data_IF_248987067971
#
_entry.id   IF_248987067971
#
_cell.length_a   1.000
_cell.length_b   1.000
_cell.length_c   1.000
_cell.angle_alpha   90.00
_cell.angle_beta   90.00
_cell.angle_gamma   90.00
#
_symmetry.space_group_name_H-M   'P 1'
#
loop_
_entity.id
_entity.type
_entity.pdbx_description
1 polymer ?
#
# COMPACT_ATOMS: atom_id res chain seq x y z
N UNK A 1 7.10 -15.42 -14.89
CA UNK A 1 5.97 -14.35 -14.71
C UNK A 1 6.23 -13.75 -13.44
N UNK A 2 5.54 -12.78 -13.45
CA UNK A 2 5.83 -11.67 -12.33
C UNK A 2 5.23 -11.87 -10.70
N UNK A 3 4.93 -12.88 -10.18
CA UNK A 3 4.39 -13.06 -8.74
C UNK A 3 4.89 -12.73 -7.45
N UNK A 4 4.30 -11.70 -7.19
CA UNK A 4 4.20 -10.64 -6.16
C UNK A 4 3.23 -10.37 -5.58
N UNK A 5 3.55 -10.24 -4.53
CA UNK A 5 2.23 -9.04 -3.93
C UNK A 5 2.58 -7.57 -3.52
N UNK A 6 3.77 -7.41 -3.77
CA UNK A 6 4.71 -6.33 -3.34
C UNK A 6 4.38 -4.61 -4.57
N UNK A 7 4.17 -5.75 -5.97
CA UNK A 7 4.12 -5.13 -6.96
C UNK A 7 5.37 -4.09 -7.61
N UNK A 8 6.62 -4.78 -6.94
CA UNK A 8 7.97 -3.77 -7.49
C UNK A 8 8.45 -3.96 -8.07
N UNK A 9 8.39 -4.96 -9.25
CA UNK A 9 8.90 -5.34 -10.44
C UNK A 9 8.67 -4.29 -11.54
N UNK A 10 9.82 -3.79 -11.94
CA UNK A 10 10.04 -2.58 -12.52
C UNK A 10 8.84 -2.49 -13.99
N UNK A 11 9.05 -3.81 -14.52
CA UNK A 11 9.27 -4.07 -16.03
C UNK A 11 7.42 -4.08 -16.49
N UNK A 12 6.86 -4.57 -14.98
CA UNK A 12 5.17 -4.22 -15.24
C UNK A 12 4.64 -3.19 -14.14
N UNK A 13 3.14 -3.36 -15.00
CA UNK A 13 2.10 -2.24 -14.14
C UNK A 13 1.35 -3.23 -12.72
N UNK A 14 1.68 -4.61 -13.21
CA UNK A 14 0.48 -5.39 -12.28
C UNK A 14 1.43 -6.47 -12.28
N UNK A 15 1.60 -7.49 -11.04
CA UNK A 15 2.43 -8.45 -10.48
C UNK A 15 0.92 -9.89 -9.62
N UNK A 16 0.69 -10.53 -10.27
CA UNK A 16 0.06 -12.26 -9.73
C UNK A 16 -0.51 -11.48 -8.18
N UNK A 17 -0.97 -11.87 -7.62
CA UNK A 17 -1.22 -11.49 -5.91
C UNK A 17 -1.21 -10.27 -5.76
N UNK A 18 -1.00 -9.17 -6.18
CA UNK A 18 -1.09 -7.90 -5.53
C UNK A 18 -2.82 -7.17 -5.26
N UNK A 19 -3.45 -7.38 -6.17
CA UNK A 19 -5.12 -7.41 -5.99
C UNK A 19 -5.72 -8.19 -5.12
N UNK A 20 -5.04 -9.40 -5.13
CA UNK A 20 -5.44 -10.46 -3.85
C UNK A 20 -5.11 -9.49 -2.35
N UNK A 21 -4.17 -9.54 -2.69
CA UNK A 21 -3.64 -9.02 -0.98
C UNK A 21 -4.02 -7.73 -0.60
N UNK A 22 -4.27 -6.93 -1.88
CA UNK A 22 -4.85 -5.29 -1.13
C UNK A 22 -6.32 -5.51 -1.06
N UNK A 23 -7.03 -6.55 -1.65
CA UNK A 23 -8.51 -6.76 -0.82
C UNK A 23 -8.52 -7.66 0.10
N UNK A 24 -7.69 -8.26 0.27
CA UNK A 24 -7.56 -8.94 1.64
C UNK A 24 -7.05 -7.86 3.03
N UNK A 25 -6.41 -7.13 2.82
CA UNK A 25 -5.96 -6.12 3.78
C UNK A 25 -7.34 -5.18 3.95
N UNK A 26 -7.84 -4.78 2.90
CA UNK A 26 -9.14 -3.79 2.80
C UNK A 26 -10.25 -4.60 3.36
N UNK A 27 -10.25 -5.88 3.27
CA UNK A 27 -11.35 -6.44 4.17
C UNK A 27 -10.90 -6.07 5.90
N UNK A 28 -9.75 -6.14 6.28
CA UNK A 28 -9.34 -6.09 7.39
C UNK A 28 -9.08 -4.65 7.90
N UNK A 29 -8.69 -3.86 7.07
CA UNK A 29 -9.12 -2.53 7.70
C UNK A 29 -9.91 -1.74 7.96
N UNK A 30 -11.43 -2.25 7.08
CA UNK A 30 -13.10 -2.37 7.58
C UNK A 30 -13.42 -2.64 8.79
N UNK A 31 -13.09 -3.77 8.49
CA UNK A 31 -13.77 -4.61 10.22
C UNK A 31 -12.93 -3.59 10.97
N UNK A 32 -11.49 -3.43 10.77
CA UNK A 32 -10.76 -2.38 11.91
C UNK A 32 -11.64 -1.14 12.51
N UNK A 33 -11.83 -0.70 11.25
CA UNK A 33 -12.75 0.95 11.18
C UNK A 33 -13.63 0.43 12.23
N UNK A 34 -14.61 0.19 11.78
CA UNK A 34 -15.86 -0.23 12.44
C UNK A 34 -15.26 -0.06 13.74
N UNK A 35 -14.83 -0.66 14.13
CA UNK A 35 -14.17 -1.16 16.11
C UNK A 35 -13.72 0.16 16.18
N UNK A 36 -12.75 0.75 15.78
CA UNK A 36 -12.44 2.08 15.82
C UNK A 36 -13.19 3.29 15.88
N UNK A 37 -14.32 3.36 15.22
CA UNK A 37 -15.32 4.35 14.93
C UNK A 37 -16.18 3.85 16.58
N UNK A 38 -16.85 3.24 16.46
CA UNK A 38 -17.27 2.68 18.53
C UNK A 38 -16.46 3.49 19.13
N UNK A 39 -15.35 2.99 19.35
CA UNK A 39 -14.52 3.56 20.28
C UNK A 39 -13.71 4.83 20.47
N UNK A 40 -13.89 5.22 19.52
CA UNK A 40 -13.30 6.77 19.33
C UNK A 40 -11.79 6.89 19.21
N UNK A 41 -10.89 5.96 18.62
CA UNK A 41 -9.09 5.48 18.83
C UNK A 41 -9.29 6.16 17.28
N UNK A 42 -7.71 6.00 17.51
CA UNK A 42 -6.60 6.52 16.76
C UNK A 42 -6.11 4.38 16.38
N UNK A 43 -5.88 4.31 15.02
CA UNK A 43 -5.91 2.84 14.64
C UNK A 43 -4.77 2.95 13.51
N UNK A 44 -3.55 1.97 13.67
CA UNK A 44 -2.48 2.03 12.76
C UNK A 44 -2.47 0.95 12.25
N UNK A 45 -2.70 0.42 11.26
CA UNK A 45 -2.58 -0.63 10.34
C UNK A 45 -1.78 -0.56 9.52
N UNK A 46 -0.56 -1.51 9.60
CA UNK A 46 0.26 -1.89 9.40
C UNK A 46 0.18 -3.33 8.46
N UNK A 47 0.86 -2.56 7.04
CA UNK A 47 0.24 -3.65 6.11
C UNK A 47 1.45 -4.19 5.43
N UNK A 48 1.88 -5.24 4.05
CA UNK A 48 2.62 -5.84 3.80
C UNK A 48 3.13 -5.11 2.10
N UNK A 49 4.18 -5.17 2.13
CA UNK A 49 4.54 -4.64 0.84
C UNK A 49 6.60 -4.54 0.55
N UNK A 50 6.80 -4.95 1.62
CA UNK A 50 8.70 -5.15 2.02
C UNK A 50 9.04 -3.67 1.84
N UNK A 51 10.18 -3.60 0.93
CA UNK A 51 10.64 -2.13 0.54
C UNK A 51 9.06 -0.84 -0.47
N UNK A 52 8.57 -1.59 -1.04
CA UNK A 52 7.47 -0.50 -1.67
C UNK A 52 6.17 -0.42 -0.78
N UNK A 53 5.92 0.49 -0.77
CA UNK A 53 4.47 1.33 -0.44
C UNK A 53 3.53 0.92 -1.14
N UNK A 54 3.22 0.33 -2.26
CA UNK A 54 1.93 0.19 -2.97
C UNK A 54 0.91 -0.35 -2.33
N UNK A 55 0.89 -1.56 -1.85
CA UNK A 55 -0.54 -1.76 -0.99
C UNK A 55 -0.51 -0.69 0.32
N UNK A 56 0.41 -0.09 0.99
CA UNK A 56 0.05 1.12 1.38
C UNK A 56 -1.09 2.21 1.05
N UNK A 57 -0.30 2.72 -0.21
CA UNK A 57 -1.27 3.40 -0.83
C UNK A 57 -2.13 3.17 -1.89
N UNK A 58 -2.72 2.20 -2.02
CA UNK A 58 -3.70 1.44 -2.63
C UNK A 58 -4.99 1.37 -1.50
N UNK A 59 -4.43 0.54 -0.24
CA UNK A 59 -5.39 0.68 1.39
C UNK A 59 -5.84 1.85 1.51
N UNK A 60 -4.58 3.08 1.50
CA UNK A 60 -4.64 4.32 2.09
C UNK A 60 -6.00 5.43 1.60
N UNK A 61 -6.02 5.21 0.03
CA UNK A 61 -6.86 5.75 -0.89
C UNK A 61 -7.91 4.89 -1.20
N UNK A 62 -8.20 3.50 -0.96
CA UNK A 62 -9.49 2.98 -0.63
C UNK A 62 -10.34 3.37 0.48
N UNK A 63 -9.70 2.88 1.11
CA UNK A 63 -10.40 3.25 2.71
C UNK A 63 -10.14 5.26 3.38
N UNK A 64 -9.77 5.62 2.42
CA UNK A 64 -9.67 7.20 2.82
C UNK A 64 -9.21 7.26 4.71
N UNK A 65 -8.13 6.37 4.32
CA UNK A 65 -7.24 6.59 5.84
C UNK A 65 -6.58 8.24 5.74
N UNK A 66 -6.31 8.86 6.73
CA UNK A 66 -6.01 9.86 7.00
C UNK A 66 -4.63 10.41 7.37
N UNK A 67 -4.15 9.28 7.70
CA UNK A 67 -2.10 9.10 7.04
C UNK A 67 -2.22 7.84 6.31
N UNK A 68 -1.01 8.16 5.34
CA UNK A 68 -0.45 6.95 4.77
C UNK A 68 0.80 7.06 4.83
N UNK A 69 1.74 6.22 5.50
CA UNK A 69 3.52 5.78 5.04
C UNK A 69 3.87 5.24 4.55
N UNK A 70 4.85 5.65 3.33
CA UNK A 70 5.40 4.44 2.64
C UNK A 70 6.94 5.10 2.33
N UNK A 71 7.38 4.02 2.50
CA UNK A 71 8.91 3.86 2.26
C UNK A 71 9.56 4.92 1.48
N UNK A 72 8.99 5.00 -0.11
CA UNK A 72 9.37 6.07 -1.03
C UNK A 72 9.20 7.82 -0.27
N UNK A 73 8.65 7.92 0.72
CA UNK A 73 8.05 9.20 1.37
C UNK A 73 8.99 9.16 2.50
N UNK A 74 9.41 8.38 3.02
CA UNK A 74 9.92 8.27 4.14
C UNK A 74 11.45 8.49 4.64
N UNK A 75 11.62 9.81 5.06
CA UNK A 75 12.99 10.52 5.24
C UNK A 75 13.74 9.95 6.46
N UNK A 76 13.61 9.05 6.72
CA UNK A 76 14.09 7.94 8.45
C UNK A 76 13.39 9.10 9.20
N UNK A 77 12.71 10.13 9.43
CA UNK A 77 12.84 10.85 10.49
C UNK A 77 11.58 10.64 11.23
N UNK A 78 11.08 9.38 11.91
CA UNK A 78 10.32 8.93 12.69
C UNK A 78 9.84 10.03 13.49
N UNK A 79 10.19 10.34 14.60
CA UNK A 79 9.52 11.68 15.37
C UNK A 79 9.05 12.78 14.83
N UNK A 80 9.26 13.30 13.87
CA UNK A 80 8.83 14.05 12.33
C UNK A 80 7.57 13.60 12.33
N UNK A 81 7.51 12.59 11.38
CA UNK A 81 6.04 11.34 10.61
C UNK A 81 4.71 11.56 12.26
N UNK A 82 5.56 11.50 13.16
CA UNK A 82 4.67 10.94 14.37
C UNK A 82 4.17 12.63 14.93
N UNK A 83 5.10 13.45 15.01
CA UNK A 83 4.19 14.75 15.19
C UNK A 83 3.36 15.14 13.95
N UNK A 84 3.36 14.79 12.86
CA UNK A 84 2.64 14.93 11.72
C UNK A 84 1.21 14.06 12.31
N UNK A 85 1.39 13.07 12.24
CA UNK A 85 0.00 12.31 12.93
C UNK A 85 -0.51 12.43 14.43
N UNK A 86 0.29 13.45 14.72
CA UNK A 86 -0.71 14.03 16.57
C UNK A 86 -1.36 15.20 15.87
N UNK A 87 -0.53 15.83 15.19
CA UNK A 87 -1.32 17.06 14.82
C UNK A 87 -2.82 17.23 13.99
N UNK A 88 -2.35 15.98 12.93
CA UNK A 88 -3.54 15.65 12.62
C UNK A 88 -4.99 14.93 13.15
N UNK A 89 -4.30 14.08 13.83
CA UNK A 89 -5.66 13.54 14.70
C UNK A 89 -6.18 14.82 15.46
N UNK A 90 -5.30 15.75 16.71
CA UNK A 90 -5.69 16.63 17.12
C UNK A 90 -6.91 17.75 16.00
N UNK A 91 -6.10 18.35 15.24
CA UNK A 91 -7.04 18.77 14.29
C UNK A 91 -8.15 18.63 14.17
N UNK A 92 -8.43 16.83 13.78
CA UNK A 92 -9.27 16.48 13.08
C UNK A 92 -10.49 15.94 14.24
N UNK A 93 -10.20 15.79 14.99
CA UNK A 93 -10.77 15.48 16.83
C UNK A 93 -11.48 16.86 17.11
N UNK A 94 -10.69 18.25 16.99
CA UNK A 94 -11.42 19.31 17.03
C UNK A 94 -12.74 19.53 16.15
N UNK A 95 -12.11 19.16 14.60
CA UNK A 95 -13.70 19.22 13.74
C UNK A 95 -14.96 18.22 14.02
N UNK A 96 -14.68 17.42 15.19
CA UNK A 96 -15.49 16.22 15.50
C UNK A 96 -15.68 14.92 14.78
N UNK A 97 -14.22 14.39 14.18
CA UNK A 97 -13.89 13.85 13.73
C UNK A 97 -13.75 12.39 15.17
N UNK A 98 -14.13 11.32 15.05
CA UNK A 98 -14.29 10.31 16.25
C UNK A 98 -13.03 9.64 15.57
N UNK A 99 -12.41 8.85 15.05
CA UNK A 99 -11.99 8.25 14.53
C UNK A 99 -10.57 8.93 13.60
N UNK A 100 -9.35 7.81 13.44
CA UNK A 100 -8.35 8.60 12.85
C UNK A 100 -7.17 7.13 12.46
N UNK A 101 -7.63 6.36 11.38
CA UNK A 101 -6.90 5.70 10.26
C UNK A 101 -5.33 5.99 9.90
N UNK A 102 -4.67 5.35 10.04
CA UNK A 102 -2.93 5.62 9.95
C UNK A 102 -3.02 4.40 9.08
N UNK A 103 -2.10 4.33 7.68
CA UNK A 103 -2.01 3.20 7.10
C UNK A 103 -0.59 3.09 7.24
N UNK A 104 0.14 2.44 7.10
CA UNK A 104 1.61 1.95 7.38
C UNK A 104 2.15 0.52 6.63
N UNK A 105 3.01 1.54 5.76
CA UNK A 105 4.11 -0.01 5.04
C UNK A 105 4.68 -0.48 6.39
N UNK A 106 5.17 -1.97 5.75
CA UNK A 106 5.97 -2.73 6.51
C UNK A 106 6.99 -2.13 6.46
N UNK A 107 7.96 -1.48 5.62
CA UNK A 107 8.62 -0.71 4.97
C UNK A 107 9.30 0.61 5.85
N UNK A 108 8.23 1.08 6.42
CA UNK A 108 8.82 2.28 7.38
C UNK A 108 8.53 1.80 8.55
N UNK A 109 7.83 0.42 8.98
CA UNK A 109 7.47 -0.40 10.21
C UNK A 109 7.54 0.54 11.43
N UNK A 110 7.61 0.25 13.01
CA UNK A 110 7.60 0.78 13.95
C UNK A 110 6.23 1.04 14.93
N UNK A 111 5.21 0.62 13.90
CA UNK A 111 4.01 0.26 14.15
C UNK A 111 3.51 0.71 15.89
N UNK A 112 3.90 -0.06 16.53
CA UNK A 112 3.34 -0.44 18.17
C UNK A 112 4.11 0.25 18.68
N UNK A 113 5.31 1.12 18.57
CA UNK A 113 6.02 1.80 19.38
C UNK A 113 5.71 3.29 18.93
N UNK A 114 5.32 3.54 17.46
CA UNK A 114 4.54 4.79 17.16
C UNK A 114 3.29 4.72 17.91
N UNK A 115 2.37 3.77 17.89
CA UNK A 115 1.13 4.02 18.68
C UNK A 115 1.09 4.27 20.01
N UNK A 116 2.16 3.76 20.82
CA UNK A 116 2.58 3.93 22.44
C UNK A 116 2.71 5.67 22.45
N UNK A 117 3.49 5.97 21.67
CA UNK A 117 4.30 7.39 21.68
C UNK A 117 2.60 8.07 21.25
N UNK A 118 2.25 8.15 20.45
CA UNK A 118 0.94 8.93 19.53
C UNK A 118 -0.16 8.67 21.08
N UNK A 119 -0.04 7.88 22.18
CA UNK A 119 -1.28 7.13 23.03
C UNK A 119 -0.71 8.63 23.82
N UNK A 120 0.38 8.41 24.44
CA UNK A 120 0.91 9.57 25.21
C UNK A 120 1.08 10.80 25.14
N UNK A 121 0.90 11.53 23.97
CA UNK A 121 1.31 12.49 23.63
C UNK A 121 -0.07 13.35 23.39
N UNK A 122 -1.23 12.22 22.85
CA UNK A 122 -2.71 12.88 22.67
C UNK A 122 -3.42 12.49 23.39
N UNK A 123 -3.50 11.27 24.88
CA UNK A 123 -4.60 10.64 25.46
C UNK A 123 -4.89 9.91 24.65
N UNK A 124 -5.01 10.03 23.28
CA UNK A 124 -6.16 8.88 22.47
C UNK A 124 -5.80 7.74 22.25
N UNK A 125 -6.87 6.82 22.65
CA UNK A 125 -6.13 5.66 22.71
C UNK A 125 -6.08 5.22 21.13
N UNK A 126 -4.70 4.80 20.85
CA UNK A 126 -4.03 4.36 19.96
C UNK A 126 -3.76 3.04 19.72
N UNK A 127 -4.48 2.15 18.54
CA UNK A 127 -3.47 0.49 18.54
C UNK A 127 -3.09 0.56 17.24
N UNK A 128 -2.29 -0.44 17.28
CA UNK A 128 -1.59 -1.14 16.22
C UNK A 128 -1.81 -2.45 15.88
N UNK A 129 -1.81 -2.48 14.37
CA UNK A 129 -2.42 -4.02 13.91
C UNK A 129 -1.97 -3.88 12.62
N UNK A 130 -0.77 -5.36 12.94
CA UNK A 130 0.13 -5.85 11.83
C UNK A 130 -0.65 -7.13 11.24
N UNK A 131 -1.13 -6.83 10.07
CA UNK A 131 -1.79 -7.92 8.90
C UNK A 131 -0.81 -8.97 8.50
N UNK A 132 0.17 -8.41 8.29
CA UNK A 132 1.57 -9.33 8.00
C UNK A 132 0.57 -10.68 7.16
N UNK A 133 1.36 -11.86 7.55
CA UNK A 133 1.32 -13.00 6.04
C UNK A 133 0.07 -13.48 6.31
N UNK A 134 -0.95 -12.74 6.74
CA UNK A 134 -2.68 -13.51 6.09
C UNK A 134 -2.58 -12.69 4.84
N UNK A 135 -2.20 -11.72 4.54
CA UNK A 135 -2.20 -10.68 3.20
C UNK A 135 -1.84 -11.57 1.87
N UNK A 136 -0.75 -13.03 2.26
CA UNK A 136 -0.51 -13.47 1.63
C UNK A 136 -1.40 -14.59 0.88
N UNK A 137 -2.64 -14.57 1.71
CA UNK A 137 -3.77 -16.12 1.97
C UNK A 137 -4.62 -15.61 1.23
N UNK A 138 -5.96 -16.22 1.17
CA UNK A 138 -7.29 -16.24 0.36
C UNK A 138 -7.10 -16.56 -0.82
N UNK A 139 -8.38 -16.78 -1.54
CA UNK A 139 -8.75 -17.03 -2.39
C UNK A 139 -8.31 -15.70 -3.67
N UNK A 140 -7.80 -16.04 -4.97
CA UNK A 140 -7.40 -15.00 -5.61
C UNK A 140 -8.58 -14.35 -6.22
N UNK A 141 -8.27 -12.91 -6.89
CA UNK A 141 -9.38 -12.13 -7.05
C UNK A 141 -9.34 -12.46 -8.84
N UNK A 142 -10.34 -12.53 -9.01
CA UNK A 142 -10.68 -12.46 -10.31
C UNK A 142 -9.70 -11.55 -11.55
N UNK A 143 -9.32 -10.82 -10.83
CA UNK A 143 -8.61 -9.90 -11.78
C UNK A 143 -7.07 -10.73 -11.95
N UNK A 144 -6.62 -10.85 -10.46
CA UNK A 144 -5.39 -12.10 -10.64
C UNK A 144 -5.75 -13.47 -11.33
N UNK A 145 -6.43 -14.02 -11.37
CA UNK A 145 -6.43 -15.38 -12.44
C UNK A 145 -7.14 -15.11 -13.77
N UNK A 146 -7.68 -13.91 -14.07
CA UNK A 146 -7.47 -13.80 -15.43
C UNK A 146 -6.26 -13.15 -15.85
N UNK A 147 -5.53 -12.41 -14.74
CA UNK A 147 -4.32 -11.85 -15.79
C UNK A 147 -3.33 -13.05 -15.30
N UNK A 148 -2.89 -13.59 -14.68
CA UNK A 148 -1.96 -14.80 -14.13
C UNK A 148 -2.62 -16.03 -15.65
N UNK A 149 -3.82 -16.27 -16.26
CA UNK A 149 -4.06 -16.60 -17.29
C UNK A 149 -3.43 -16.68 -18.38
N UNK A 150 -3.89 -15.26 -18.70
CA UNK A 150 -3.07 -14.05 -20.07
C UNK A 150 -1.63 -13.76 -19.69
N UNK A 151 -0.68 -13.77 -18.83
CA UNK A 151 0.32 -14.15 -18.78
C UNK A 151 0.80 -15.27 -19.03
N UNK A 152 0.09 -16.76 -18.79
CA UNK A 152 1.08 -17.68 -18.87
C UNK A 152 0.62 -18.43 -20.09
N UNK A 153 -0.57 -17.66 -20.39
CA UNK A 153 -0.91 -18.57 -21.96
C UNK A 153 0.38 -17.69 -23.05
N UNK A 154 0.30 -15.93 -22.95
CA UNK A 154 1.91 -15.34 -23.88
C UNK A 154 3.45 -16.38 -23.21
N UNK A 155 3.73 -16.73 -21.78
CA UNK A 155 4.65 -17.35 -21.57
C UNK A 155 4.82 -18.56 -22.10
N UNK A 156 3.62 -19.34 -22.54
CA UNK A 156 3.64 -20.47 -23.75
C UNK A 156 4.01 -20.58 -25.27
N UNK A 157 3.41 -18.75 -25.82
CA UNK A 157 3.68 -18.90 -26.81
C UNK A 157 5.09 -18.38 -27.31
N UNK A 158 5.46 -17.56 -26.67
CA UNK A 158 7.03 -17.42 -26.75
C UNK A 158 8.40 -18.34 -26.40
N UNK A 159 7.34 -19.56 -25.50
CA UNK A 159 8.28 -21.06 -25.83
C UNK A 159 7.90 -21.69 -27.04
N UNK A 160 7.09 -21.75 -27.19
CA UNK A 160 6.58 -22.05 -28.64
C UNK A 160 7.43 -21.40 -30.38
N UNK A 161 7.28 -19.96 -29.63
CA UNK A 161 8.50 -19.28 -30.68
C UNK A 161 9.45 -19.70 -30.61
N UNK A 162 10.32 -20.13 -29.63
CA UNK A 162 11.69 -20.88 -29.44
C UNK A 162 12.55 -19.12 -28.60
N UNK A 163 11.46 -18.46 -28.03
CA UNK A 163 12.56 -17.28 -27.24
C UNK A 163 12.41 -17.91 -25.75
N UNK A 164 13.73 -17.61 -25.72
CA UNK A 164 14.19 -17.87 -23.98
C UNK A 164 14.39 -16.86 -22.88
N UNK A 165 15.09 -16.71 -21.19
CA UNK A 165 15.13 -15.52 -20.96
C UNK A 165 14.49 -14.39 -21.30
N UNK A 166 13.27 -14.37 -21.23
CA UNK A 166 11.79 -13.35 -21.26
C UNK A 166 11.39 -13.58 -20.26
N UNK A 167 10.98 -12.33 -19.93
CA UNK A 167 9.99 -11.92 -18.47
C UNK A 167 8.31 -11.16 -19.37
N UNK A 168 7.29 -12.18 -18.92
CA UNK A 168 6.51 -11.56 -18.97
C UNK A 168 5.47 -10.05 -18.32
N UNK A 169 5.34 -9.53 -18.95
CA UNK A 169 4.09 -8.41 -17.88
C UNK A 169 2.98 -7.79 -18.60
N UNK A 170 2.66 -6.62 -17.99
CA UNK A 170 1.50 -6.09 -18.42
C UNK A 170 1.87 -4.94 -18.28
N UNK A 171 1.69 -3.96 -19.54
CA UNK A 171 1.91 -3.09 -19.70
C UNK A 171 1.22 -1.83 -20.52
N UNK A 172 1.06 -0.63 -20.18
CA UNK A 172 -0.21 0.30 -21.13
C UNK A 172 -1.60 -0.66 -21.31
N UNK A 173 -1.90 -1.54 -20.55
CA UNK A 173 -2.96 -2.04 -21.17
C UNK A 173 -2.85 -3.12 -22.00
N UNK A 174 -1.79 -3.54 -22.21
CA UNK A 174 -1.16 -4.96 -23.15
C UNK A 174 -0.54 -5.98 -22.10
N UNK A 175 -0.29 -7.21 -22.60
CA UNK A 175 0.50 -8.10 -21.95
C UNK A 175 1.37 -8.04 -23.22
N UNK A 176 2.80 -8.00 -22.56
CA UNK A 176 4.26 -7.54 -23.02
C UNK A 176 5.16 -8.67 -22.69
N UNK A 177 6.12 -8.90 -23.46
CA UNK A 177 7.63 -9.28 -22.74
C UNK A 177 8.91 -8.78 -22.99
N UNK A 178 9.61 -8.74 -22.12
CA UNK A 178 11.09 -8.26 -22.12
C UNK A 178 11.73 -9.23 -22.18
N UNK A 179 13.23 -8.85 -22.53
CA UNK A 179 14.31 -9.49 -21.95
C UNK A 179 14.85 -9.17 -20.84
N UNK A 180 15.11 -10.43 -20.08
CA UNK A 180 15.29 -10.23 -18.58
C UNK A 180 16.16 -9.57 -18.26
N UNK A 181 17.55 -9.30 -18.89
CA UNK A 181 18.29 -7.86 -18.42
C UNK A 181 17.90 -6.73 -18.56
N UNK A 182 16.95 -6.47 -19.86
CA UNK A 182 16.62 -5.22 -19.78
C UNK A 182 15.43 -4.89 -18.38
N UNK A 183 14.56 -6.09 -18.43
CA UNK A 183 13.52 -5.70 -17.63
C UNK A 183 14.58 -5.62 -16.02
N UNK A 184 15.34 -6.50 -15.69
CA UNK A 184 16.55 -6.13 -14.38
C UNK A 184 16.90 -4.37 -14.39
N UNK A 185 17.22 -4.07 -15.76
CA UNK A 185 17.78 -2.68 -16.16
C UNK A 185 16.65 -1.61 -15.48
N UNK A 186 15.22 -1.81 -15.75
CA UNK A 186 14.59 -0.78 -15.27
C UNK A 186 14.32 -0.52 -13.80
N UNK A 187 13.49 0.87 -13.83
CA UNK A 187 13.62 1.62 -12.37
C UNK A 187 11.90 1.39 -12.37
N UNK A 188 11.55 1.47 -11.20
CA UNK A 188 9.75 1.88 -10.81
C UNK A 188 9.61 2.66 -9.87
N UNK A 189 8.58 3.57 -9.90
CA UNK A 189 8.53 4.66 -8.62
C UNK A 189 7.23 5.02 -8.12
N UNK A 190 6.60 5.31 -7.27
CA UNK A 190 5.06 5.76 -6.48
C UNK A 190 4.74 6.49 -8.11
N UNK A 191 3.63 6.76 -8.50
CA UNK A 191 3.73 7.24 -9.44
C UNK A 191 2.67 9.15 -8.62
N UNK A 192 3.83 10.51 -9.10
CA UNK A 192 3.39 11.43 -8.23
C UNK A 192 2.11 11.84 -7.97
N UNK A 193 1.48 11.74 -9.21
CA UNK A 193 -0.42 12.11 -9.03
C UNK A 193 -0.83 11.30 -8.30
N UNK A 194 -0.47 9.80 -8.29
CA UNK A 194 -1.09 8.90 -7.35
C UNK A 194 -0.85 9.73 -5.66
N UNK A 195 0.30 9.57 -5.92
CA UNK A 195 0.50 10.17 -4.44
C UNK A 195 -0.12 11.72 -4.30
N UNK A 196 -0.15 12.75 -4.71
CA UNK A 196 -1.19 14.36 -4.82
C UNK A 196 -2.70 13.57 -4.75
N UNK A 197 -3.14 12.75 -5.20
CA UNK A 197 -4.29 12.35 -5.12
C UNK A 197 -4.71 11.85 -3.56
N UNK A 198 -3.68 11.16 -2.94
CA UNK A 198 -4.06 10.23 -1.96
C UNK A 198 -3.37 11.30 -0.80
N UNK A 199 -2.78 12.46 -0.91
CA UNK A 199 -2.51 13.69 0.20
C UNK A 199 -4.08 14.37 0.15
N UNK A 200 -4.75 14.70 -1.08
CA UNK A 200 -5.67 15.43 -1.17
C UNK A 200 -6.86 14.63 -0.25
N UNK A 201 -7.09 13.61 -0.64
CA UNK A 201 -8.25 12.72 -0.58
C UNK A 201 -8.26 12.44 1.54
N UNK A 202 -6.78 12.25 2.03
CA UNK A 202 -6.63 12.17 3.38
C UNK A 202 -6.79 13.58 4.32
N UNK A 203 -7.18 14.54 3.60
CA UNK A 203 -7.86 16.03 4.37
C UNK A 203 -6.56 16.75 5.22
N UNK A 204 -5.01 16.61 4.14
CA UNK A 204 -3.68 16.93 4.80
C UNK A 204 -3.36 17.65 3.46
N UNK A 205 -3.85 17.69 2.76
CA UNK A 205 -3.46 18.90 1.32
C UNK A 205 -3.59 19.77 1.84
N UNK A 206 -2.67 20.62 2.52
CA UNK A 206 -2.52 22.23 2.29
C UNK A 206 -2.01 22.94 0.75
N UNK A 207 -3.55 23.48 0.04
CA UNK A 207 -2.71 23.86 -1.25
C UNK A 207 -1.62 25.04 -0.81
N UNK A 208 -1.48 25.81 0.39
CA UNK A 208 -0.60 26.75 0.57
C UNK A 208 0.47 26.29 0.55
N UNK A 209 0.96 24.48 0.27
CA UNK A 209 2.43 24.51 0.55
C UNK A 209 3.04 23.94 -0.30
N UNK A 210 3.06 24.42 -1.27
CA UNK A 210 3.69 24.03 -2.77
C UNK A 210 4.78 25.25 -2.68
#
# INVERSE_FOLDING_TARGET
>A
LPGTIDLDIACTEYTIGFDTAVNTAMEAIDKIRDTSTSHERCSIVEVMGRGAGYIALWCGMATGAEDILIPESFDGNLPKVEQQIIEHLLRNRAKGKTHHMVINAEGVGHSYSMAKRIESATGIETRATILGHMQRGGSPTCKDRVYASMMGALAVDLLIAGKTCRVVGYRHGEFVDFDINEALAMQKGISEYQWEVCQSLSHNYDKNNK
#
